data_IF_256495084926
#
_entry.id   IF_256495084926
#
_cell.length_a   1.000
_cell.length_b   1.000
_cell.length_c   1.000
_cell.angle_alpha   90.00
_cell.angle_beta   90.00
_cell.angle_gamma   90.00
#
_symmetry.space_group_name_H-M   'P 1'
#
loop_
_entity.id
_entity.type
_entity.pdbx_description
1 polymer ?
#
# COMPACT_ATOMS: atom_id res chain seq x y z
N UNK A 1 10.67 23.13 -15.37
CA UNK A 1 9.44 23.44 -15.66
C UNK A 1 8.06 23.49 -14.04
N UNK A 2 8.76 22.66 -13.07
CA UNK A 2 8.12 22.70 -11.69
C UNK A 2 8.35 23.73 -11.05
N UNK A 3 9.62 24.99 -11.24
CA UNK A 3 9.40 25.92 -10.47
C UNK A 3 8.72 26.48 -11.39
N UNK A 4 8.62 26.54 -12.59
CA UNK A 4 7.98 27.42 -13.53
C UNK A 4 6.14 27.58 -13.94
N UNK A 5 6.11 26.16 -13.36
CA UNK A 5 4.24 25.83 -12.89
C UNK A 5 4.40 25.82 -11.70
N UNK A 6 4.73 26.14 -10.73
CA UNK A 6 4.54 27.14 -8.92
C UNK A 6 4.95 28.17 -9.51
N UNK A 7 5.52 29.25 -10.51
CA UNK A 7 5.29 30.51 -10.23
C UNK A 7 4.17 30.94 -11.31
N UNK A 8 3.52 30.35 -11.84
CA UNK A 8 2.05 30.20 -12.29
C UNK A 8 2.32 30.04 -14.02
N UNK A 9 3.07 30.05 -14.84
CA UNK A 9 3.82 29.54 -16.22
C UNK A 9 1.79 28.22 -16.88
N UNK A 10 1.53 28.85 -17.68
CA UNK A 10 0.50 27.56 -17.86
C UNK A 10 1.32 26.75 -18.74
N UNK A 11 2.21 26.29 -19.57
CA UNK A 11 2.60 25.48 -20.54
C UNK A 11 3.00 24.24 -19.46
N UNK A 12 4.05 25.29 -18.71
CA UNK A 12 4.97 24.21 -17.75
C UNK A 12 3.44 23.52 -16.62
N UNK A 13 2.49 23.95 -16.24
CA UNK A 13 1.58 23.12 -15.80
C UNK A 13 0.97 22.33 -16.45
N UNK A 14 0.77 22.94 -17.88
CA UNK A 14 0.11 21.19 -18.82
C UNK A 14 1.04 20.22 -18.52
N UNK A 15 2.38 20.73 -18.87
CA UNK A 15 3.67 19.60 -19.10
C UNK A 15 3.95 19.06 -17.78
N UNK A 16 3.18 19.31 -16.42
CA UNK A 16 3.68 18.90 -15.08
C UNK A 16 2.55 17.63 -14.89
N UNK A 17 1.19 18.48 -15.64
CA UNK A 17 -0.13 17.71 -15.38
C UNK A 17 0.16 16.32 -16.46
N UNK A 18 0.69 16.28 -17.29
CA UNK A 18 0.97 15.66 -17.98
C UNK A 18 2.26 14.40 -18.24
N UNK A 19 2.51 14.63 -17.28
CA UNK A 19 3.27 13.13 -16.51
C UNK A 19 3.07 12.55 -15.57
N UNK A 20 1.60 13.04 -14.98
CA UNK A 20 1.14 12.01 -13.87
C UNK A 20 0.42 11.16 -14.48
N UNK A 21 0.81 10.09 -14.26
CA UNK A 21 -0.43 9.03 -14.03
C UNK A 21 -0.75 8.36 -12.62
N UNK A 22 -1.59 7.54 -12.77
CA UNK A 22 -2.45 6.90 -11.42
C UNK A 22 -1.97 5.64 -11.14
N UNK A 23 -1.09 5.62 -9.93
CA UNK A 23 -0.83 4.14 -9.32
C UNK A 23 -2.45 3.49 -8.71
N UNK A 24 -2.19 2.62 -9.21
CA UNK A 24 -3.72 1.52 -8.54
C UNK A 24 -2.70 1.11 -7.68
N UNK A 25 -3.19 1.36 -5.88
CA UNK A 25 -2.64 0.70 -4.96
C UNK A 25 -2.65 -0.54 -4.98
N UNK A 26 -3.80 -1.30 -5.75
CA UNK A 26 -3.74 -2.80 -5.53
C UNK A 26 -2.43 -3.35 -6.55
N UNK A 27 -1.67 -2.99 -7.15
CA UNK A 27 -0.80 -3.39 -7.81
C UNK A 27 0.37 -3.12 -7.59
N UNK A 28 0.90 -2.19 -6.04
CA UNK A 28 1.96 -2.17 -5.17
C UNK A 28 2.71 -3.48 -4.70
N UNK A 29 1.54 -4.72 -4.03
CA UNK A 29 1.77 -5.62 -3.53
C UNK A 29 2.32 -6.67 -4.60
N UNK A 30 2.71 -6.29 -5.68
CA UNK A 30 3.10 -7.12 -6.83
C UNK A 30 4.47 -7.37 -6.80
N UNK A 31 4.73 -5.51 -6.49
CA UNK A 31 6.43 -5.26 -6.94
C UNK A 31 7.42 -6.42 -6.00
N UNK A 32 8.72 -6.69 -6.88
CA UNK A 32 9.09 -7.73 -6.10
C UNK A 32 10.23 -7.40 -4.90
N UNK A 33 10.76 -8.45 -4.71
CA UNK A 33 11.47 -7.57 -2.92
C UNK A 33 12.72 -6.96 -3.06
N UNK A 34 13.30 -7.02 -4.09
CA UNK A 34 14.24 -6.20 -4.60
C UNK A 34 14.28 -4.96 -5.22
N UNK A 35 12.75 -4.52 -5.42
CA UNK A 35 12.45 -3.07 -5.57
C UNK A 35 11.57 -2.68 -4.65
N UNK A 36 11.31 -2.88 -3.13
CA UNK A 36 11.02 -2.04 -2.33
C UNK A 36 12.34 -1.75 -1.22
N UNK A 37 12.20 -0.63 -1.06
CA UNK A 37 13.38 0.06 -0.14
C UNK A 37 12.57 0.68 0.78
N UNK A 38 11.56 0.39 1.24
CA UNK A 38 11.29 1.33 2.60
C UNK A 38 11.35 1.10 3.92
N UNK A 39 12.29 1.76 4.79
CA UNK A 39 12.57 1.54 5.73
C UNK A 39 11.86 1.98 6.79
N UNK A 40 10.64 2.54 7.14
CA UNK A 40 9.31 2.52 7.94
C UNK A 40 8.19 1.86 6.97
N UNK A 41 7.28 1.76 8.29
CA UNK A 41 5.94 1.37 7.67
C UNK A 41 5.55 2.53 6.90
N UNK A 42 4.58 2.08 5.87
CA UNK A 42 3.57 2.54 5.35
C UNK A 42 2.33 2.13 4.41
N UNK A 43 1.68 2.86 4.84
CA UNK A 43 -0.07 2.39 4.56
C UNK A 43 -0.05 2.69 2.90
N UNK A 44 -1.00 1.85 2.18
CA UNK A 44 -1.64 2.27 0.85
C UNK A 44 -1.40 3.45 0.39
N UNK A 45 -1.50 4.70 0.73
CA UNK A 45 -1.50 5.96 0.40
C UNK A 45 -0.19 6.53 0.46
N UNK A 46 0.57 6.42 1.26
CA UNK A 46 2.10 6.70 1.80
C UNK A 46 2.55 5.79 0.74
N UNK A 47 2.77 4.79 0.04
CA UNK A 47 3.37 3.75 -0.75
C UNK A 47 2.80 4.50 -2.11
N UNK A 48 1.67 4.70 -2.55
CA UNK A 48 1.67 5.52 -3.62
C UNK A 48 2.04 6.56 -4.03
N UNK A 49 2.33 7.67 -2.98
CA UNK A 49 3.71 8.66 -2.77
C UNK A 49 4.55 8.40 -3.57
N UNK A 50 5.25 7.08 -2.56
CA UNK A 50 6.56 6.89 -2.99
C UNK A 50 6.99 5.98 -4.60
N UNK A 51 5.79 5.52 -4.63
CA UNK A 51 5.89 4.97 -6.17
C UNK A 51 5.85 5.87 -6.97
N UNK A 52 4.72 7.04 -6.64
CA UNK A 52 4.69 7.85 -8.09
C UNK A 52 6.32 8.90 -8.34
N UNK A 53 6.84 8.86 -6.87
CA UNK A 53 7.74 10.07 -7.00
C UNK A 53 9.24 8.81 -8.01
N UNK A 54 9.35 7.54 -7.84
CA UNK A 54 9.88 6.84 -7.87
C UNK A 54 9.82 6.43 -9.79
N UNK A 55 8.56 6.57 -9.73
CA UNK A 55 8.34 6.85 -11.38
C UNK A 55 8.25 8.27 -12.12
N UNK A 56 9.14 9.11 -11.26
CA UNK A 56 9.49 10.61 -12.04
C UNK A 56 8.31 11.41 -12.06
N UNK A 57 7.34 11.14 -10.98
CA UNK A 57 6.09 12.20 -10.89
C UNK A 57 6.78 12.75 -10.34
N UNK A 58 6.16 14.36 -10.20
CA UNK A 58 6.25 15.84 -9.60
C UNK A 58 4.63 15.30 -8.97
N UNK A 59 4.33 15.93 -7.84
CA UNK A 59 3.21 16.22 -6.92
C UNK A 59 3.62 17.10 -5.63
N UNK A 60 2.53 17.29 -4.91
CA UNK A 60 2.10 18.44 -3.93
C UNK A 60 1.14 16.86 -2.87
N UNK A 61 2.22 16.23 -1.77
CA UNK A 61 1.66 15.47 -0.91
C UNK A 61 0.80 16.10 0.26
N UNK A 62 -0.34 16.59 0.59
CA UNK A 62 -1.24 16.90 1.58
C UNK A 62 -1.55 15.75 2.82
N UNK A 63 -1.82 15.72 3.98
CA UNK A 63 -2.08 15.14 4.94
C UNK A 63 -2.16 15.92 6.12
N UNK A 64 -3.44 15.76 7.01
CA UNK A 64 -2.99 16.13 8.45
C UNK A 64 -2.00 16.19 9.48
N UNK A 65 -2.16 17.07 10.56
CA UNK A 65 -1.08 16.61 11.62
C UNK A 65 -0.86 15.03 11.82
N UNK A 66 -0.03 14.14 12.09
CA UNK A 66 0.01 13.32 12.58
C UNK A 66 0.13 12.31 11.74
N UNK A 67 -0.65 12.03 10.42
CA UNK A 67 -0.47 11.50 8.98
C UNK A 67 0.95 10.82 8.92
N UNK A 68 1.96 10.88 9.66
CA UNK A 68 3.34 10.31 8.91
C UNK A 68 3.68 10.90 7.79
N UNK A 69 3.04 12.10 7.64
CA UNK A 69 4.13 13.09 6.38
C UNK A 69 5.69 13.03 6.50
N UNK A 70 6.76 13.28 7.28
CA UNK A 70 8.41 13.25 7.95
C UNK A 70 8.47 11.81 7.75
N UNK A 71 7.38 10.28 7.77
CA UNK A 71 8.02 9.08 7.42
C UNK A 71 7.62 8.87 5.78
N UNK A 72 6.56 9.20 5.37
CA UNK A 72 6.93 9.13 3.73
C UNK A 72 7.90 9.80 3.12
N UNK A 73 8.11 11.10 4.01
CA UNK A 73 9.90 11.68 3.20
C UNK A 73 10.80 10.94 3.35
N UNK A 74 10.96 10.08 4.56
CA UNK A 74 12.18 9.63 4.86
C UNK A 74 12.22 7.98 4.01
N UNK A 75 11.17 7.97 3.72
CA UNK A 75 10.73 6.57 2.85
C UNK A 75 10.74 6.56 1.30
N UNK A 76 10.58 7.89 0.63
CA UNK A 76 11.18 8.47 -0.21
C UNK A 76 12.45 8.52 -0.75
N UNK A 77 13.17 9.10 0.31
CA UNK A 77 14.49 9.23 0.20
C UNK A 77 15.33 8.27 -0.21
N UNK A 78 15.01 7.07 1.12
CA UNK A 78 15.67 5.75 0.94
C UNK A 78 15.62 4.96 -0.72
N UNK A 79 14.49 5.13 -0.34
CA UNK A 79 13.79 4.34 -2.33
C UNK A 79 14.52 4.92 -3.08
N UNK A 80 14.70 6.19 -3.29
CA UNK A 80 15.53 6.90 -4.21
C UNK A 80 17.31 6.99 -4.41
N UNK A 81 17.55 7.10 -3.20
CA UNK A 81 19.21 6.62 -2.38
C UNK A 81 19.36 5.11 -3.25
N UNK A 82 18.55 4.21 -2.54
CA UNK A 82 18.89 2.99 -3.59
C UNK A 82 18.84 2.76 -4.77
N UNK A 83 17.56 3.45 -5.36
CA UNK A 83 17.81 3.63 -7.09
C UNK A 83 19.55 4.37 -7.35
N UNK A 84 20.36 4.64 -6.94
CA UNK A 84 21.50 5.64 -7.07
C UNK A 84 21.19 7.03 -7.34
N UNK A 85 20.01 7.34 -7.04
CA UNK A 85 19.59 8.95 -7.13
C UNK A 85 20.44 10.15 -6.12
N UNK A 86 20.69 10.94 -6.83
CA UNK A 86 20.75 12.16 -5.76
C UNK A 86 19.59 12.94 -4.74
N UNK A 87 19.61 13.02 -3.67
CA UNK A 87 18.33 13.61 -3.06
C UNK A 87 18.71 15.00 -2.56
N UNK A 88 18.06 16.29 -2.90
CA UNK A 88 18.26 17.34 -2.29
C UNK A 88 17.08 17.38 -1.41
N UNK A 89 16.79 17.63 0.22
CA UNK A 89 15.91 17.54 0.79
C UNK A 89 15.99 19.02 1.52
N UNK A 90 14.88 20.14 1.55
CA UNK A 90 14.86 21.53 1.95
C UNK A 90 13.54 21.53 2.47
N UNK A 91 13.38 22.45 3.58
CA UNK A 91 12.65 22.57 4.37
C UNK A 91 12.49 23.84 5.43
N UNK A 92 11.41 24.54 5.82
CA UNK A 92 11.23 26.22 5.90
C UNK A 92 12.18 25.86 7.67
N UNK A 93 11.83 24.80 8.21
CA UNK A 93 12.21 24.38 9.61
C UNK A 93 12.86 23.87 9.71
N UNK A 94 14.06 24.04 10.81
CA UNK A 94 15.25 22.99 11.29
C UNK A 94 14.50 21.80 11.65
N UNK A 95 13.15 21.86 12.46
CA UNK A 95 12.95 20.35 13.59
C UNK A 95 12.43 19.77 12.10
N UNK A 96 12.07 20.19 10.91
CA UNK A 96 11.51 18.92 10.33
C UNK A 96 12.47 18.82 9.13
N UNK A 97 13.99 19.15 8.77
CA UNK A 97 14.82 18.54 8.66
C UNK A 97 15.54 17.51 9.82
N UNK A 98 15.18 17.84 10.83
CA UNK A 98 15.96 17.09 12.31
C UNK A 98 14.96 15.62 11.98
N UNK A 99 14.00 16.02 12.41
CA UNK A 99 13.14 14.74 12.56
C UNK A 99 12.93 13.55 11.49
N UNK A 100 13.35 14.02 10.27
CA UNK A 100 13.64 13.23 8.85
C UNK A 100 15.07 12.38 8.78
N UNK A 101 15.96 13.25 9.35
CA UNK A 101 17.62 12.66 9.03
C UNK A 101 17.64 11.67 10.36
N UNK A 102 16.75 11.84 11.90
CA UNK A 102 17.00 10.52 12.62
C UNK A 102 16.34 9.65 12.17
N UNK A 103 15.08 9.73 11.55
CA UNK A 103 14.28 8.48 11.00
C UNK A 103 15.72 7.76 9.71
N UNK A 104 16.14 8.06 9.31
CA UNK A 104 17.45 8.08 8.33
C UNK A 104 18.41 7.28 9.55
N UNK A 105 18.94 7.86 10.02
CA UNK A 105 19.62 7.75 11.25
C UNK A 105 19.13 6.12 11.77
N UNK A 106 18.05 6.06 12.77
CA UNK A 106 17.42 5.03 13.17
C UNK A 106 17.39 3.83 12.33
N UNK A 107 17.43 3.97 10.73
CA UNK A 107 17.31 2.83 10.02
C UNK A 107 18.98 2.35 9.77
N UNK A 108 19.77 3.25 10.18
CA UNK A 108 21.32 3.05 9.86
C UNK A 108 21.52 3.73 8.42
N UNK A 109 21.25 4.74 8.22
CA UNK A 109 20.99 5.50 6.98
C UNK A 109 21.56 6.60 7.12
N UNK A 110 22.04 7.55 8.45
CA UNK A 110 22.72 8.54 8.86
C UNK A 110 23.79 9.01 7.53
N UNK A 111 24.34 7.70 7.31
CA UNK A 111 25.76 7.74 6.26
C UNK A 111 25.78 8.31 5.50
N UNK A 112 24.29 7.95 4.66
CA UNK A 112 23.56 8.76 3.82
C UNK A 112 23.33 10.52 3.08
N UNK A 113 23.41 10.36 4.61
CA UNK A 113 22.44 12.06 4.70
C UNK A 113 23.73 13.09 4.94
N UNK A 114 24.47 14.33 4.48
CA UNK A 114 24.64 14.98 4.69
C UNK A 114 23.91 16.17 4.84
N UNK A 115 24.12 16.32 6.19
CA UNK A 115 23.61 17.97 6.37
C UNK A 115 24.73 19.19 6.52
N UNK A 116 24.28 19.94 5.87
CA UNK A 116 24.36 21.16 5.20
C UNK A 116 23.77 22.46 6.14
N UNK A 117 23.02 22.43 7.43
CA UNK A 117 22.59 23.42 8.21
C UNK A 117 23.21 23.83 9.55
N UNK A 118 23.45 24.89 10.12
CA UNK A 118 23.94 25.76 10.99
C UNK A 118 25.09 25.84 11.21
N UNK A 119 25.55 26.14 12.43
CA UNK A 119 27.19 27.17 12.23
C UNK A 119 28.50 26.30 12.43
N UNK A 120 27.78 25.36 12.51
CA UNK A 120 28.96 23.89 12.51
C UNK A 120 29.47 23.31 11.49
N UNK A 121 28.70 23.48 10.27
CA UNK A 121 29.63 23.48 8.94
C UNK A 121 30.78 24.09 8.66
N UNK A 122 31.60 23.10 8.95
CA UNK A 122 33.14 23.27 8.52
C UNK A 122 33.54 22.58 7.63
N UNK A 123 34.13 23.09 6.53
CA UNK A 123 34.79 22.18 5.29
C UNK A 123 35.39 20.94 5.87
N UNK A 124 35.91 20.86 7.03
CA UNK A 124 36.50 19.98 7.48
C UNK A 124 35.72 18.79 8.01
N UNK A 125 34.66 19.11 8.89
CA UNK A 125 33.64 18.44 9.57
C UNK A 125 32.81 17.40 8.08
N UNK A 126 32.17 18.27 7.28
CA UNK A 126 32.03 17.92 5.67
C UNK A 126 32.64 17.12 5.29
N UNK A 127 34.26 17.25 5.21
CA UNK A 127 34.97 16.10 4.16
C UNK A 127 35.24 14.90 5.34
N UNK A 128 35.43 14.80 7.02
CA UNK A 128 35.31 13.89 7.61
C UNK A 128 34.07 12.80 7.43
N UNK A 129 32.93 13.52 7.53
CA UNK A 129 31.59 12.81 6.95
C UNK A 129 31.60 12.01 6.14
N UNK A 130 32.37 12.84 4.86
CA UNK A 130 32.32 12.13 3.42
C UNK A 130 33.36 11.14 3.60
N UNK A 131 34.21 11.16 4.09
CA UNK A 131 35.87 10.30 4.19
C UNK A 131 35.02 8.87 5.28
N UNK A 132 34.19 9.03 6.08
CA UNK A 132 33.43 8.15 6.96
C UNK A 132 32.22 7.25 6.40
N UNK A 133 31.76 8.41 5.11
CA UNK A 133 30.73 7.33 4.48
C UNK A 133 31.51 6.47 3.35
N UNK A 134 32.58 6.85 2.44
CA UNK A 134 33.14 6.45 1.72
C UNK A 134 33.82 5.07 2.55
N UNK A 135 33.93 4.78 3.32
CA UNK A 135 35.14 3.67 4.24
C UNK A 135 33.78 2.59 4.17
N UNK A 136 32.81 3.04 5.27
CA UNK A 136 31.62 2.09 5.18
C UNK A 136 31.20 1.57 4.19
N UNK A 137 31.03 2.29 3.13
CA UNK A 137 30.55 1.80 1.61
C UNK A 137 31.44 0.86 1.51
N UNK A 138 32.73 1.19 1.22
CA UNK A 138 33.99 -0.03 0.76
C UNK A 138 33.63 -1.03 1.51
N UNK A 139 33.93 -0.73 3.19
CA UNK A 139 33.81 -2.15 3.50
C UNK A 139 32.74 -3.20 3.96
N UNK A 140 31.50 -2.50 3.19
CA UNK A 140 30.41 -3.47 3.52
C UNK A 140 30.26 -4.45 2.95
N UNK A 141 29.38 -5.48 3.73
CA UNK A 141 29.33 -6.73 3.53
C UNK A 141 28.23 -7.00 2.24
N UNK A 142 28.29 -8.26 1.70
CA UNK A 142 27.56 -8.50 0.37
C UNK A 142 26.33 -9.25 1.46
N UNK A 143 25.14 -8.70 1.18
CA UNK A 143 23.96 -9.02 1.67
C UNK A 143 23.52 -10.09 1.06
N UNK A 144 23.26 -11.29 1.64
CA UNK A 144 22.18 -12.54 1.12
C UNK A 144 21.23 -12.00 1.54
N UNK A 145 19.86 -11.87 0.17
CA UNK A 145 18.76 -11.66 0.60
C UNK A 145 17.40 -12.76 -0.09
N UNK A 146 17.91 -13.93 0.03
CA UNK A 146 17.29 -15.05 -0.95
C UNK A 146 16.51 -15.86 0.22
N UNK A 147 16.61 -15.98 1.28
CA UNK A 147 15.79 -16.26 1.98
C UNK A 147 14.87 -15.43 2.64
N UNK A 148 14.66 -14.09 2.87
CA UNK A 148 14.27 -12.98 3.61
C UNK A 148 13.29 -12.67 2.17
N UNK A 149 13.74 -12.61 1.14
CA UNK A 149 12.78 -12.45 -0.32
C UNK A 149 11.96 -13.45 -0.50
N UNK A 150 12.68 -14.74 -0.45
CA UNK A 150 11.77 -15.85 -0.42
C UNK A 150 10.33 -15.93 0.72
N UNK A 151 10.22 -15.69 2.12
CA UNK A 151 9.16 -15.80 2.88
C UNK A 151 8.39 -14.60 2.54
N UNK A 152 9.26 -13.30 1.94
CA UNK A 152 8.37 -12.58 2.02
C UNK A 152 7.53 -12.72 0.75
N UNK A 153 7.97 -12.99 -0.27
CA UNK A 153 6.93 -13.30 -1.53
C UNK A 153 6.01 -14.12 -0.83
N UNK A 154 6.40 -15.46 -0.52
CA UNK A 154 5.26 -16.63 0.50
C UNK A 154 4.15 -16.12 0.67
N UNK A 155 4.35 -15.31 1.82
CA UNK A 155 3.29 -14.43 2.68
C UNK A 155 2.98 -13.72 2.04
N UNK A 156 3.35 -12.93 1.43
CA UNK A 156 2.52 -11.76 0.67
C UNK A 156 1.56 -12.28 -0.16
N UNK A 157 2.19 -13.72 -0.95
CA UNK A 157 1.05 -14.07 -2.46
C UNK A 157 0.33 -15.01 -1.06
N UNK A 158 0.05 -15.25 -0.17
CA UNK A 158 -0.72 -15.99 0.39
C UNK A 158 -1.75 -15.16 1.28
N UNK A 159 -1.50 -13.85 1.42
CA UNK A 159 -2.31 -12.49 1.59
C UNK A 159 -3.27 -12.22 0.34
N UNK A 160 -2.72 -11.85 -0.68
CA UNK A 160 -3.07 -11.72 -1.96
C UNK A 160 -4.08 -12.53 -2.40
N UNK A 161 -3.73 -14.07 -2.28
CA UNK A 161 -4.66 -14.92 -2.26
C UNK A 161 -5.99 -15.43 -1.55
N UNK A 162 -5.47 -14.90 -0.43
CA UNK A 162 -7.05 -14.63 0.51
C UNK A 162 -7.53 -13.56 0.34
N UNK A 163 -7.03 -12.30 0.42
CA UNK A 163 -7.86 -11.24 -0.33
C UNK A 163 -8.57 -11.26 -1.53
N UNK A 164 -7.97 -11.85 -3.06
CA UNK A 164 -8.74 -11.99 -3.85
C UNK A 164 -9.85 -13.59 -4.00
N UNK A 165 -9.49 -14.58 -2.93
CA UNK A 165 -10.92 -15.41 -2.98
C UNK A 165 -11.68 -14.96 -2.24
N UNK A 166 -11.91 -14.12 -1.26
CA UNK A 166 -12.71 -13.16 -0.39
C UNK A 166 -13.89 -12.25 -1.72
N UNK A 167 -12.99 -11.75 -2.40
CA UNK A 167 -13.67 -10.94 -3.22
C UNK A 167 -14.27 -10.83 -4.96
N UNK A 168 -13.69 -12.29 -5.42
CA UNK A 168 -13.47 -12.72 -6.88
C UNK A 168 -15.53 -13.25 -6.69
N UNK A 169 -15.80 -12.77 -7.68
CA UNK A 169 -17.10 -13.12 -7.96
C UNK A 169 -17.49 -14.24 -8.19
N UNK A 170 -18.45 -15.23 -7.84
CA UNK A 170 -18.30 -16.65 -8.31
C UNK A 170 -20.01 -16.83 -8.80
N UNK A 171 -20.00 -17.61 -9.78
CA UNK A 171 -21.12 -18.72 -10.75
C UNK A 171 -21.57 -19.27 -9.68
N UNK A 172 -22.53 -20.01 -9.38
CA UNK A 172 -24.32 -18.66 -10.45
C UNK A 172 -24.54 -17.47 -9.88
N UNK A 173 -24.15 -17.16 -8.74
CA UNK A 173 -24.96 -16.27 -7.83
C UNK A 173 -23.80 -14.95 -8.56
N UNK A 174 -23.14 -15.16 -8.77
CA UNK A 174 -22.15 -13.80 -9.66
C UNK A 174 -21.66 -12.72 -8.72
N UNK A 175 -21.72 -13.22 -6.68
CA UNK A 175 -21.33 -12.81 -5.83
C UNK A 175 -20.36 -13.26 -5.59
N UNK A 176 -19.42 -12.30 -5.00
CA UNK A 176 -18.35 -12.91 -3.77
C UNK A 176 -18.42 -13.41 -2.42
N UNK A 177 -17.76 -13.98 -1.76
CA UNK A 177 -17.97 -14.63 -0.74
C UNK A 177 -18.29 -13.34 0.19
N UNK A 178 -17.30 -12.07 0.44
CA UNK A 178 -17.51 -11.14 1.21
C UNK A 178 -18.85 -10.62 0.75
N UNK A 179 -19.50 -10.36 -0.25
CA UNK A 179 -20.83 -9.93 -0.32
C UNK A 179 -22.70 -10.75 0.02
N UNK A 180 -21.48 -12.18 -0.12
CA UNK A 180 -22.58 -13.16 0.49
C UNK A 180 -22.84 -12.93 2.12
N UNK A 181 -21.65 -12.66 2.88
CA UNK A 181 -21.62 -12.51 4.24
C UNK A 181 -22.13 -11.03 4.54
N UNK A 182 -21.77 -10.00 4.03
CA UNK A 182 -22.56 -8.53 3.82
C UNK A 182 -24.20 -9.18 3.86
N UNK A 183 -24.36 -9.67 3.16
CA UNK A 183 -26.18 -9.55 3.12
C UNK A 183 -26.50 -10.30 4.15
N UNK A 184 -26.02 -11.92 4.35
CA UNK A 184 -26.09 -12.79 5.51
C UNK A 184 -26.53 -12.18 6.98
N UNK A 185 -25.33 -11.04 7.17
CA UNK A 185 -25.47 -10.18 8.12
C UNK A 185 -26.70 -9.24 8.56
N UNK A 186 -27.03 -8.66 7.06
CA UNK A 186 -28.37 -7.88 7.11
C UNK A 186 -29.83 -8.80 7.61
N UNK A 187 -29.58 -10.06 6.79
CA UNK A 187 -30.98 -11.36 7.36
C UNK A 187 -31.35 -10.78 8.87
N UNK A 188 -31.81 -10.43 9.41
CA UNK A 188 -32.66 -10.74 10.90
C UNK A 188 -32.35 -12.10 11.41
N UNK A 189 -32.25 -12.43 12.79
CA UNK A 189 -31.86 -13.66 13.41
C UNK A 189 -33.49 -14.46 13.08
N UNK A 190 -34.03 -15.02 11.48
CA UNK A 190 -35.09 -15.80 11.85
C UNK A 190 -34.40 -17.74 12.08
N UNK A 191 -35.25 -18.19 11.80
CA UNK A 191 -35.17 -19.62 12.29
C UNK A 191 -33.76 -20.55 11.76
N UNK A 192 -32.82 -20.94 12.24
CA UNK A 192 -32.29 -21.56 11.87
C UNK A 192 -32.06 -22.98 11.13
N UNK A 193 -32.16 -23.03 9.94
CA UNK A 193 -32.13 -24.24 8.92
C UNK A 193 -30.80 -25.49 9.91
N UNK A 194 -31.56 -26.83 10.01
CA UNK A 194 -30.20 -27.58 10.29
C UNK A 194 -29.36 -27.94 9.56
N UNK A 195 -30.46 -27.75 8.25
CA UNK A 195 -29.39 -28.37 6.85
C UNK A 195 -28.24 -27.31 6.49
N UNK A 196 -27.13 -28.17 6.14
CA UNK A 196 -25.84 -27.95 5.75
C UNK A 196 -25.63 -28.08 4.50
N UNK A 197 -25.18 -27.41 3.07
CA UNK A 197 -24.91 -27.84 1.94
C UNK A 197 -23.56 -27.67 2.27
N UNK A 198 -23.01 -28.36 1.46
CA UNK A 198 -21.35 -28.72 0.91
C UNK A 198 -21.21 -29.18 -0.34
N UNK A 199 -19.99 -28.30 -0.81
CA UNK A 199 -19.65 -29.26 -2.10
C UNK A 199 -20.23 -29.35 -2.97
N UNK A 200 -20.65 -30.50 -3.65
CA UNK A 200 -21.03 -30.80 -5.18
C UNK A 200 -22.46 -30.47 -4.84
N UNK A 201 -23.40 -30.14 -3.64
CA UNK A 201 -24.92 -29.71 -3.38
C UNK A 201 -24.77 -28.41 -4.02
N UNK A 202 -23.84 -27.58 -3.73
CA UNK A 202 -23.32 -26.18 -4.15
C UNK A 202 -23.74 -25.66 -5.60
N UNK A 203 -23.53 -26.85 -6.59
CA UNK A 203 -23.30 -26.61 -7.63
C UNK A 203 -24.50 -26.48 -8.76
N UNK A 204 -25.23 -27.24 -8.52
CA UNK A 204 -27.02 -26.92 -9.17
C UNK A 204 -27.91 -25.23 -8.39
N UNK A 205 -27.32 -24.45 -7.73
CA UNK A 205 -27.77 -23.75 -7.18
C UNK A 205 -27.48 -22.51 -8.34
N UNK A 206 -28.13 -22.75 -9.62
CA UNK A 206 -27.64 -21.32 -10.18
C UNK A 206 -29.43 -20.04 -10.55
N UNK A 207 -29.34 -19.16 -11.17
CA UNK A 207 -29.67 -18.44 -10.61
C UNK A 207 -30.92 -18.21 -10.76
N UNK A 208 -31.48 -19.34 -11.74
CA UNK A 208 -33.25 -20.16 -12.46
C UNK A 208 -33.47 -21.05 -10.65
N UNK A 209 -32.29 -21.71 -10.21
CA UNK A 209 -32.61 -22.74 -9.09
C UNK A 209 -33.17 -21.76 -8.10
N UNK A 210 -32.41 -20.75 -7.66
CA UNK A 210 -32.41 -19.90 -6.71
C UNK A 210 -34.03 -19.50 -6.66
N UNK A 211 -33.56 -18.69 -8.11
CA UNK A 211 -35.07 -18.20 -8.33
C UNK A 211 -36.64 -18.77 -7.88
N UNK A 212 -36.47 -20.32 -8.28
CA UNK A 212 -37.36 -21.71 -8.05
C UNK A 212 -37.51 -21.93 -6.57
N UNK A 213 -36.04 -21.50 -6.13
CA UNK A 213 -36.40 -22.34 -4.48
C UNK A 213 -37.20 -21.25 -3.97
N UNK A 214 -36.56 -19.62 -4.33
CA UNK A 214 -37.55 -18.71 -3.48
C UNK A 214 -39.33 -18.45 -4.06
N UNK A 215 -39.93 -18.59 -5.03
CA UNK A 215 -40.64 -18.56 -4.93
C UNK A 215 -41.29 -19.77 -4.53
N UNK A 216 -40.92 -21.77 -4.11
CA UNK A 216 -41.29 -22.46 -3.63
C UNK A 216 -41.65 -22.02 -1.84
N UNK A 217 -40.59 -21.25 -1.21
CA UNK A 217 -40.42 -20.36 -0.38
C UNK A 217 -41.29 -19.68 -0.11
N UNK A 218 -41.41 -18.16 -0.84
CA UNK A 218 -42.77 -17.58 -0.64
C UNK A 218 -44.07 -18.62 -0.53
N UNK A 219 -44.58 -19.50 -1.91
CA UNK A 219 -45.36 -19.82 -1.53
C UNK A 219 -45.60 -21.18 -0.41
N UNK A 220 -44.94 -21.76 -0.08
CA UNK A 220 -44.62 -21.95 1.45
C UNK A 220 -44.47 -21.26 2.56
N UNK A 221 -44.37 -19.94 2.76
CA UNK A 221 -44.61 -18.98 3.51
C UNK A 221 -46.19 -18.65 3.50
N UNK A 222 -46.93 -19.17 2.29
CA UNK A 222 -48.10 -18.97 2.32
C UNK A 222 -49.11 -20.11 3.32
N UNK A 223 -48.18 -20.81 3.83
CA UNK A 223 -49.06 -22.08 4.38
C UNK A 223 -48.62 -21.98 5.57
N UNK A 224 -48.52 -21.40 6.73
CA UNK A 224 -48.25 -21.36 7.69
C UNK A 224 -48.96 -22.35 8.95
N UNK A 225 -49.44 -22.71 8.59
CA UNK A 225 -49.84 -24.40 9.22
C UNK A 225 -49.57 -25.28 8.68
N UNK A 226 -48.35 -25.72 8.30
CA UNK A 226 -47.66 -26.56 7.49
C UNK A 226 -46.36 -27.05 8.31
N UNK A 227 -45.78 -25.22 8.96
CA UNK A 227 -44.35 -25.34 9.22
C UNK A 227 -44.99 -25.36 10.81
N UNK A 228 -45.90 -25.04 11.59
CA UNK A 228 -46.18 -24.81 13.11
C UNK A 228 -46.33 -26.11 13.39
N UNK A 229 -45.54 -26.89 13.94
CA UNK A 229 -45.94 -28.40 14.33
C UNK A 229 -46.38 -27.75 15.47
N UNK A 230 -47.59 -27.59 16.54
CA UNK A 230 -47.90 -28.13 17.37
C UNK A 230 -47.37 -28.90 18.38
#
# INVERSE_FOLDING_TARGET
>A
DVIAALAGDPAARQQVRGRRSSIDPATLDRALPDQEFLILDADSSQQRVVASVLSGQDGVIQGPPGTGKSQTIANMIAALAAQGKRVLFVAEKRAALEVVYRRLESAGLGHLALDLHGAEISRRNVMRRFGESLLLVRDAPAVHTTDIHTRFTERRSRLNSHAWRLHVARKPSGLSIYELQGRLLQLSAGPRATTRWRGAALHPLDAATVAAVRDLLIEAGGFGGLFLRA
#
